data_IF_849083507506
#
_entry.id   IF_849083507506
#
_cell.length_a   1.000
_cell.length_b   1.000
_cell.length_c   1.000
_cell.angle_alpha   90.00
_cell.angle_beta   90.00
_cell.angle_gamma   90.00
#
_symmetry.space_group_name_H-M   'P 1'
#
loop_
_entity.id
_entity.type
_entity.pdbx_description
1 polymer ?
#
# COMPACT_ATOMS: atom_id res chain seq x y z
N UNK A 1 16.24 -7.47 28.48
CA UNK A 1 16.44 -7.28 27.44
C UNK A 1 14.70 -6.56 27.40
N UNK A 2 14.29 -5.44 27.21
CA UNK A 2 13.29 -4.72 26.55
C UNK A 2 13.24 -4.60 25.48
N UNK A 3 12.02 -5.63 24.60
CA UNK A 3 11.35 -5.54 23.54
C UNK A 3 10.59 -4.43 23.44
N UNK A 4 11.50 -3.54 22.89
CA UNK A 4 10.57 -2.01 22.44
C UNK A 4 9.15 -2.14 21.67
N UNK A 5 7.86 -2.89 21.69
CA UNK A 5 6.95 -3.31 21.25
C UNK A 5 6.48 -2.09 20.82
N UNK A 6 7.40 -0.95 19.53
CA UNK A 6 6.44 0.42 19.27
C UNK A 6 4.83 0.21 18.41
N UNK A 7 4.10 0.05 18.87
CA UNK A 7 2.67 -0.54 17.96
C UNK A 7 2.57 0.78 17.23
N UNK A 8 2.25 0.20 15.46
CA UNK A 8 2.22 1.69 14.64
C UNK A 8 1.11 2.68 15.13
N UNK A 9 1.02 3.71 15.01
CA UNK A 9 -0.24 4.81 15.02
C UNK A 9 -0.80 5.26 13.68
N UNK A 10 -1.56 4.89 13.78
CA UNK A 10 -2.63 4.96 12.79
C UNK A 10 -3.46 6.31 12.41
N UNK A 11 -3.65 7.38 11.46
CA UNK A 11 -4.18 8.32 11.72
C UNK A 11 -5.55 8.22 10.77
N UNK A 12 -6.82 8.02 11.37
CA UNK A 12 -7.91 8.44 10.68
C UNK A 12 -8.18 9.85 10.26
N UNK A 13 -8.13 10.14 9.18
CA UNK A 13 -8.99 11.72 8.92
C UNK A 13 -10.75 11.33 8.93
N UNK A 14 -11.08 11.54 9.97
CA UNK A 14 -12.29 11.25 10.22
C UNK A 14 -13.07 13.22 10.39
N UNK A 15 -13.88 12.53 9.21
CA UNK A 15 -15.86 13.56 9.14
C UNK A 15 -16.48 12.88 8.71
N UNK A 16 -18.19 13.62 8.77
CA UNK A 16 -18.97 12.59 8.17
C UNK A 16 -18.96 11.63 7.63
N UNK A 17 -18.03 11.51 6.43
CA UNK A 17 -17.94 10.46 5.48
C UNK A 17 -16.43 10.27 5.84
N UNK A 18 -16.12 9.01 5.31
CA UNK A 18 -14.81 8.75 5.29
C UNK A 18 -13.89 8.85 4.38
N UNK A 19 -12.89 9.74 5.05
CA UNK A 19 -11.74 10.81 3.57
C UNK A 19 -10.44 9.96 3.41
N UNK A 20 -10.03 9.78 4.32
CA UNK A 20 -8.63 8.95 4.23
C UNK A 20 -8.18 7.53 5.36
N UNK A 21 -6.59 7.15 5.30
CA UNK A 21 -6.05 6.55 6.04
C UNK A 21 -4.75 6.57 5.76
N UNK A 22 -3.98 7.05 6.72
CA UNK A 22 -2.26 7.47 6.59
C UNK A 22 -1.82 6.78 8.16
N UNK A 23 -0.72 6.11 7.53
CA UNK A 23 0.22 5.53 8.36
C UNK A 23 1.44 6.30 7.68
N UNK A 24 2.53 6.91 8.92
CA UNK A 24 4.01 6.97 7.65
C UNK A 24 4.97 5.67 8.27
N UNK A 25 5.72 5.78 7.25
CA UNK A 25 6.65 4.07 7.72
C UNK A 25 7.58 4.53 7.87
N UNK A 26 8.73 3.62 8.60
CA UNK A 26 10.06 3.46 8.37
C UNK A 26 10.83 2.31 7.67
N UNK A 27 11.94 2.34 8.34
CA UNK A 27 12.95 1.39 7.30
C UNK A 27 11.85 -0.43 8.01
N UNK A 28 11.15 -0.45 8.42
CA UNK A 28 10.52 -1.99 8.59
C UNK A 28 9.40 -2.15 8.63
N UNK A 29 8.34 -0.94 8.61
CA UNK A 29 6.93 -0.93 8.30
C UNK A 29 6.97 -0.01 6.62
N UNK A 30 5.79 -0.03 6.23
CA UNK A 30 5.84 0.52 5.19
C UNK A 30 4.91 1.38 5.34
N UNK A 31 4.83 2.96 4.73
CA UNK A 31 3.72 4.03 4.31
C UNK A 31 2.95 3.81 3.91
N UNK A 32 1.80 3.86 4.16
CA UNK A 32 0.04 3.44 3.96
C UNK A 32 -0.48 4.48 4.00
N UNK A 33 -0.85 4.83 2.21
CA UNK A 33 -1.88 6.21 2.20
C UNK A 33 -3.08 5.57 1.76
N UNK A 34 -4.32 5.74 2.04
CA UNK A 34 -5.90 5.20 1.43
C UNK A 34 -6.76 6.51 1.25
N UNK A 35 -6.29 7.52 -0.11
CA UNK A 35 -7.01 8.68 -0.02
C UNK A 35 -8.04 7.82 -0.88
N UNK A 36 -9.27 8.08 -0.38
CA UNK A 36 -10.81 7.71 -0.88
C UNK A 36 -11.18 8.84 -1.79
N UNK A 37 -10.92 10.26 -1.10
CA UNK A 37 -11.51 11.46 -2.50
C UNK A 37 -10.41 11.48 -3.72
N UNK A 38 -9.47 10.83 -3.83
CA UNK A 38 -9.28 10.87 -5.18
C UNK A 38 -8.77 9.55 -6.14
N UNK A 39 -9.45 8.30 -4.81
CA UNK A 39 -9.09 7.10 -5.27
C UNK A 39 -7.93 6.56 -5.86
N UNK A 40 -6.78 7.02 -5.04
CA UNK A 40 -5.15 6.27 -5.00
C UNK A 40 -4.90 5.91 -4.02
N UNK A 41 -4.91 4.59 -3.91
CA UNK A 41 -4.29 3.79 -2.33
C UNK A 41 -2.69 3.66 -2.57
N UNK A 42 -1.90 3.61 -1.97
CA UNK A 42 -0.40 3.07 -1.93
C UNK A 42 -0.21 2.95 -0.58
N UNK A 43 0.71 1.65 -0.85
CA UNK A 43 1.86 1.19 -0.08
C UNK A 43 3.36 0.92 -0.67
N UNK A 44 4.03 1.75 0.23
CA UNK A 44 5.37 2.01 -0.23
C UNK A 44 6.46 1.93 1.02
N UNK A 45 7.85 1.31 -0.06
CA UNK A 45 8.89 1.30 0.85
C UNK A 45 9.21 -0.07 1.51
N UNK A 46 10.27 -0.33 2.92
CA UNK A 46 10.16 -1.44 3.22
C UNK A 46 8.70 -2.33 4.35
N UNK A 47 8.84 -3.57 4.35
CA UNK A 47 7.92 -4.10 4.59
C UNK A 47 8.16 -5.46 5.20
N UNK A 48 9.06 -5.63 6.19
CA UNK A 48 9.66 -6.79 7.02
C UNK A 48 8.79 -6.88 8.60
N UNK A 49 7.45 -6.39 9.10
CA UNK A 49 7.20 -6.63 10.18
C UNK A 49 7.05 -7.89 10.83
N UNK A 50 7.31 -8.26 12.07
CA UNK A 50 7.60 -9.36 12.52
C UNK A 50 5.93 -9.81 12.49
N UNK A 51 4.97 -9.29 12.59
CA UNK A 51 3.71 -9.81 12.42
C UNK A 51 2.62 -8.94 11.59
N UNK A 52 3.00 -9.03 10.12
CA UNK A 52 2.23 -8.65 8.83
C UNK A 52 0.59 -8.85 9.04
N UNK A 53 0.18 -9.82 9.48
CA UNK A 53 -1.17 -9.52 9.93
C UNK A 53 -1.80 -8.90 10.85
N UNK A 54 -1.21 -8.64 11.68
CA UNK A 54 -1.21 -7.78 13.27
C UNK A 54 -1.46 -6.02 12.36
N UNK A 55 0.00 -5.83 11.72
CA UNK A 55 0.31 -4.86 10.82
C UNK A 55 -1.10 -4.15 9.92
N UNK A 56 -0.79 -5.32 9.58
CA UNK A 56 -2.17 -4.53 7.69
C UNK A 56 -3.63 -5.07 8.35
N UNK A 57 -3.43 -5.43 9.36
CA UNK A 57 -5.79 -5.67 9.85
C UNK A 57 -6.06 -4.21 9.88
N UNK A 58 -5.71 -3.19 10.10
CA UNK A 58 -6.31 -1.96 9.80
C UNK A 58 -6.81 -1.20 8.67
N UNK A 59 -5.75 -1.73 7.51
CA UNK A 59 -5.39 -1.64 6.08
C UNK A 59 -6.60 -2.44 5.88
N UNK A 60 -7.05 -3.66 6.27
CA UNK A 60 -7.72 -4.48 5.29
C UNK A 60 -9.30 -4.11 5.94
N UNK A 61 -9.49 -3.67 7.43
CA UNK A 61 -10.89 -3.93 7.94
C UNK A 61 -11.04 -2.07 7.14
N UNK A 62 -10.36 -0.99 6.60
CA UNK A 62 -10.33 0.44 6.40
C UNK A 62 -10.69 -0.13 4.68
N UNK A 63 -10.46 -0.89 3.82
CA UNK A 63 -10.19 -1.40 2.60
C UNK A 63 -12.14 -2.27 2.75
N UNK A 64 -12.51 -2.88 3.64
CA UNK A 64 -13.35 -3.56 3.98
C UNK A 64 -14.91 -2.21 3.81
N UNK A 65 -14.58 -1.61 4.79
CA UNK A 65 -15.40 -0.63 4.62
C UNK A 65 -15.61 0.49 3.72
N UNK A 66 -14.46 0.50 2.76
CA UNK A 66 -14.57 1.14 1.35
C UNK A 66 -15.39 0.25 0.50
N UNK A 67 -14.94 -0.87 0.37
CA UNK A 67 -16.08 -1.93 -0.80
C UNK A 67 -18.01 -1.50 -0.61
N UNK A 68 -18.11 -0.82 1.17
CA UNK A 68 -19.68 -0.75 0.84
C UNK A 68 -20.11 0.38 0.07
N UNK A 69 -19.48 1.11 0.00
CA UNK A 69 -19.45 2.80 -0.57
C UNK A 69 -17.71 2.98 -1.45
N UNK A 70 -17.77 1.95 -2.73
CA UNK A 70 -16.42 2.27 -3.28
C UNK A 70 -16.57 3.49 -4.26
N UNK A 71 -15.44 3.84 -4.74
CA UNK A 71 -15.57 4.94 -5.89
C UNK A 71 -15.76 4.27 -6.77
N UNK A 72 -16.08 4.92 -8.31
CA UNK A 72 -16.09 4.45 -9.35
C UNK A 72 -14.78 3.78 -10.23
N UNK A 73 -13.80 4.32 -9.47
CA UNK A 73 -12.21 3.83 -10.08
C UNK A 73 -11.51 3.70 -8.45
N UNK A 74 -10.47 2.33 -8.44
CA UNK A 74 -9.57 2.26 -7.48
C UNK A 74 -8.37 2.01 -8.21
N UNK A 75 -7.70 3.22 -7.64
CA UNK A 75 -5.92 2.69 -8.50
C UNK A 75 -5.15 2.25 -7.00
N UNK A 76 -5.01 1.16 -6.94
CA UNK A 76 -3.24 0.72 -5.84
C UNK A 76 -2.16 0.84 -6.35
N UNK A 77 -1.58 1.45 -5.53
CA UNK A 77 0.04 1.12 -6.02
C UNK A 77 0.51 0.50 -4.77
N UNK A 78 1.55 -0.53 -5.42
CA UNK A 78 2.49 -1.29 -4.47
C UNK A 78 4.16 -0.47 -4.45
N UNK A 79 4.61 -0.04 -4.36
CA UNK A 79 5.87 0.65 -4.54
C UNK A 79 7.06 0.28 -3.21
N UNK A 80 7.14 -1.32 -3.47
CA UNK A 80 8.53 -2.08 -2.50
C UNK A 80 9.22 -2.19 -2.33
N UNK A 81 10.63 -1.63 -1.91
CA UNK A 81 11.97 -1.94 -2.30
C UNK A 81 12.16 -3.42 -1.63
N UNK A 82 11.65 -3.65 -0.55
CA UNK A 82 11.76 -5.35 -0.21
C UNK A 82 9.93 -5.48 0.93
N UNK A 83 10.06 -7.23 0.75
CA UNK A 83 8.54 -7.11 1.96
C UNK A 83 9.27 -8.63 2.21
N UNK A 84 9.05 -8.92 3.29
CA UNK A 84 8.90 -10.53 3.25
C UNK A 84 7.56 -11.32 3.53
N UNK A 85 7.70 -12.86 4.08
CA UNK A 85 7.08 -13.68 4.50
C UNK A 85 5.23 -13.31 4.81
N UNK A 86 5.63 -12.83 5.91
CA UNK A 86 4.90 -11.85 6.87
C UNK A 86 3.96 -11.37 5.95
N UNK A 87 4.22 -10.17 5.44
CA UNK A 87 3.71 -9.07 4.62
C UNK A 87 3.15 -9.41 3.37
N UNK A 88 3.89 -10.41 1.87
CA UNK A 88 3.19 -11.73 1.46
C UNK A 88 1.75 -11.90 1.47
N UNK A 89 1.32 -12.31 2.45
CA UNK A 89 0.11 -12.76 3.00
C UNK A 89 -0.75 -12.04 2.96
N UNK A 90 -0.41 -10.94 3.69
CA UNK A 90 -1.43 -9.76 4.05
C UNK A 90 -1.96 -9.07 2.52
N UNK A 91 -0.66 -8.69 2.09
CA UNK A 91 -0.71 -8.25 0.22
C UNK A 91 -1.78 -9.21 -0.66
N UNK A 92 -1.57 -10.42 -0.18
CA UNK A 92 -3.00 -10.92 -0.92
C UNK A 92 -3.82 -10.79 -0.72
N UNK A 93 -4.56 -10.91 0.43
CA UNK A 93 -5.34 -10.35 0.84
C UNK A 93 -6.06 -8.76 0.89
N UNK A 94 -5.48 -8.32 0.66
CA UNK A 94 -5.55 -6.27 0.03
C UNK A 94 -6.28 -7.17 -1.31
N UNK A 95 -5.40 -7.59 -2.11
CA UNK A 95 -5.97 -7.88 -3.43
C UNK A 95 -7.27 -8.75 -3.56
N UNK A 96 -7.27 -9.71 -2.76
CA UNK A 96 -8.93 -9.87 -2.81
C UNK A 96 -9.88 -8.90 -2.61
N UNK A 97 -9.07 -7.81 -1.53
CA UNK A 97 -10.32 -6.77 -1.48
C UNK A 97 -10.53 -6.04 -2.55
N UNK A 98 -9.69 -6.05 -3.59
CA UNK A 98 -10.03 -5.00 -4.65
C UNK A 98 -10.39 -6.03 -5.76
N UNK A 99 -10.35 -7.28 -5.44
CA UNK A 99 -11.04 -8.13 -6.65
C UNK A 99 -12.43 -7.76 -5.73
N UNK A 100 -12.85 -8.04 -5.00
CA UNK A 100 -14.30 -7.73 -4.49
C UNK A 100 -15.02 -6.95 -5.39
N UNK A 101 -14.48 -5.23 -4.89
CA UNK A 101 -14.59 -4.19 -5.48
C UNK A 101 -14.81 -4.16 -6.92
N UNK A 102 -14.05 -5.01 -7.57
CA UNK A 102 -14.00 -5.54 -9.38
C UNK A 102 -15.24 -5.78 -9.42
N UNK A 103 -15.97 -7.00 -8.74
CA UNK A 103 -16.59 -8.17 -8.91
C UNK A 103 -17.93 -7.06 -8.65
N UNK A 104 -17.80 -6.29 -7.72
CA UNK A 104 -19.35 -5.34 -7.82
C UNK A 104 -19.24 -4.37 -8.72
N UNK A 105 -18.49 -4.66 -9.76
CA UNK A 105 -18.61 -3.51 -11.03
C UNK A 105 -17.80 -2.60 -10.63
N UNK A 106 -17.35 -2.32 -10.03
CA UNK A 106 -16.41 -1.59 -10.33
C UNK A 106 -14.87 -1.28 -11.32
N UNK A 107 -14.01 -0.08 -11.66
CA UNK A 107 -13.19 -0.05 -12.07
C UNK A 107 -11.90 -0.53 -10.77
N UNK A 108 -10.76 -0.91 -10.69
CA UNK A 108 -10.42 -1.45 -10.22
C UNK A 108 -8.56 -1.79 -10.75
N UNK A 109 -7.65 -1.21 -11.30
CA UNK A 109 -6.40 -1.45 -10.98
C UNK A 109 -5.39 -1.78 -10.59
N UNK A 110 -4.26 -2.38 -10.78
CA UNK A 110 -2.93 -2.21 -9.51
C UNK A 110 -1.97 -1.83 -10.65
N UNK A 111 -1.28 -0.70 -10.00
CA UNK A 111 0.52 -0.99 -10.50
C UNK A 111 1.06 -1.32 -9.57
N UNK A 112 2.18 -2.20 -10.09
CA UNK A 112 2.79 -3.17 -9.51
C UNK A 112 4.06 -2.12 -9.64
N UNK A 113 4.75 -1.10 -8.82
CA UNK A 113 6.22 -0.31 -8.92
C UNK A 113 7.20 -1.92 -8.57
N UNK A 114 8.31 -1.90 -9.33
CA UNK A 114 9.68 -2.94 -9.13
C UNK A 114 10.76 -2.07 -9.50
N UNK A 115 12.04 -2.10 -8.72
CA UNK A 115 13.67 -2.46 -9.02
C UNK A 115 13.92 -3.24 -9.09
N UNK A 116 13.88 -4.25 -9.08
CA UNK A 116 14.45 -5.50 -9.38
C UNK A 116 13.45 -6.91 -10.13
N UNK A 117 14.42 -8.22 -10.08
CA UNK A 117 13.62 -8.64 -10.93
C UNK A 117 12.47 -9.94 -9.60
N UNK A 118 13.01 -9.55 -8.78
CA UNK A 118 12.41 -10.80 -7.29
C UNK A 118 11.02 -9.41 -7.02
N UNK A 119 11.63 -8.70 -7.16
CA UNK A 119 9.75 -7.51 -6.81
C UNK A 119 9.27 -8.05 -7.92
N UNK A 120 9.31 -7.48 -9.03
CA UNK A 120 8.98 -8.09 -10.55
C UNK A 120 7.80 -9.58 -10.57
N UNK A 121 8.90 -10.24 -9.77
CA UNK A 121 8.36 -11.92 -9.91
C UNK A 121 7.49 -12.50 -8.62
N UNK A 122 7.39 -11.49 -7.70
CA UNK A 122 6.16 -11.56 -6.58
C UNK A 122 4.79 -11.06 -7.16
N UNK A 123 5.05 -9.79 -8.14
CA UNK A 123 4.31 -8.54 -8.47
C UNK A 123 3.69 -9.79 -9.65
N UNK A 124 4.00 -10.45 -10.30
CA UNK A 124 3.49 -11.22 -10.95
C UNK A 124 2.91 -12.69 -10.76
N UNK A 125 3.28 -13.39 -9.92
CA UNK A 125 2.53 -14.20 -9.11
C UNK A 125 1.47 -13.67 -8.58
N UNK A 126 1.17 -12.60 -7.97
CA UNK A 126 -0.15 -11.97 -7.88
C UNK A 126 -0.87 -11.93 -8.69
N UNK A 127 -0.48 -10.91 -9.70
CA UNK A 127 -1.18 -10.62 -10.93
C UNK A 127 -1.45 -12.42 -11.63
N UNK A 128 -1.01 -13.59 -11.40
CA UNK A 128 -1.73 -14.52 -11.80
C UNK A 128 -2.62 -15.06 -10.90
N UNK A 129 -2.43 -15.15 -9.40
CA UNK A 129 -3.43 -15.37 -8.39
C UNK A 129 -5.07 -14.45 -8.55
N UNK A 130 -4.44 -13.16 -8.76
CA UNK A 130 -5.84 -12.11 -8.34
C UNK A 130 -6.50 -11.88 -10.29
N UNK A 131 -7.61 -11.86 -10.72
CA UNK A 131 -7.99 -11.46 -11.93
C UNK A 131 -8.08 -9.84 -12.05
N UNK A 132 -7.64 -9.02 -11.77
CA UNK A 132 -7.27 -7.82 -11.44
C UNK A 132 -6.12 -7.16 -12.81
N UNK A 133 -6.40 -6.26 -13.36
CA UNK A 133 -5.92 -5.49 -14.24
C UNK A 133 -4.27 -5.10 -13.65
N UNK A 134 -2.86 -5.41 -13.90
CA UNK A 134 -2.08 -5.25 -13.24
C UNK A 134 -1.01 -4.54 -14.06
N UNK A 135 -0.51 -3.12 -13.75
CA UNK A 135 0.53 -2.51 -14.32
C UNK A 135 1.74 -2.85 -13.86
N UNK A 136 3.08 -3.21 -14.33
CA UNK A 136 4.50 -3.04 -14.47
C UNK A 136 5.07 -1.82 -14.54
N UNK A 137 5.64 -1.50 -13.65
CA UNK A 137 6.18 -0.15 -13.74
C UNK A 137 8.10 -0.23 -12.83
N UNK A 138 8.75 -0.35 -13.70
CA UNK A 138 10.11 -0.06 -13.37
C UNK A 138 10.54 0.80 -12.62
N UNK A 139 11.31 1.28 -11.81
CA UNK A 139 11.94 2.02 -11.23
C UNK A 139 13.11 1.81 -10.73
N UNK A 140 13.79 3.23 -10.21
CA UNK A 140 15.33 3.10 -10.08
C UNK A 140 15.47 2.88 -8.60
N UNK A 141 16.34 1.89 -8.36
CA UNK A 141 16.46 1.48 -7.00
C UNK A 141 17.26 2.65 -6.62
N UNK A 142 16.58 3.38 -5.41
CA UNK A 142 17.14 4.33 -4.52
C UNK A 142 16.41 5.54 -4.10
N UNK A 143 14.62 5.36 -4.09
CA UNK A 143 14.59 6.53 -3.52
C UNK A 143 15.10 6.89 -1.90
N UNK A 144 15.62 8.24 -2.28
CA UNK A 144 16.29 8.63 -1.31
C UNK A 144 15.43 9.29 -0.22
N UNK A 145 15.04 9.45 0.95
CA UNK A 145 14.83 9.90 1.68
C UNK A 145 13.82 11.73 1.54
N UNK A 146 13.05 11.82 1.34
CA UNK A 146 11.95 13.24 1.33
C UNK A 146 13.36 13.91 0.31
N UNK A 147 11.90 14.49 -0.79
CA UNK A 147 12.17 16.04 -1.44
C UNK A 147 12.96 16.84 -0.55
N UNK A 148 14.40 17.22 -1.05
CA UNK A 148 14.87 18.46 0.12
C UNK A 148 13.75 19.51 -0.25
N UNK A 149 13.39 19.85 0.44
CA UNK A 149 12.80 21.41 0.59
C UNK A 149 14.21 22.35 -0.42
N UNK A 150 14.10 22.72 -1.81
CA UNK A 150 14.96 23.93 -2.15
C UNK A 150 14.53 25.12 -1.28
N UNK A 151 15.37 25.40 -0.95
CA UNK A 151 15.82 26.08 -0.83
C UNK A 151 17.09 27.10 -1.20
N UNK A 152 16.39 28.14 -2.37
CA UNK A 152 17.17 28.71 -3.11
C UNK A 152 18.22 29.73 -1.96
N UNK A 153 19.33 29.68 -1.65
CA UNK A 153 20.15 30.48 -1.46
C UNK A 153 20.89 30.94 -2.89
N UNK A 154 20.32 32.88 -3.27
CA UNK A 154 20.94 33.63 -4.23
C UNK A 154 22.15 33.80 -3.35
N UNK A 155 23.17 33.78 -4.20
CA UNK A 155 24.65 35.18 -4.54
C UNK A 155 24.89 34.86 -5.57
#
# INVERSE_FOLDING_TARGET
MLVNERHPTFILIKGKVMQGFIFEGDDTFPTVILNKRDGIFRIEGNSTPENGKEFFEPVINWLSEYAGKPNEETHFIFDLDYFNISSSKAFLFILYKLLEIQQAGKKVHVTWCYSDAYILGAGRDYGHMVKIPFEFKKVRSGKIKSDSISVSEEE
#
